data_IF_508233089449
#
_entry.id   IF_508233089449
#
_cell.length_a   1.000
_cell.length_b   1.000
_cell.length_c   1.000
_cell.angle_alpha   90.00
_cell.angle_beta   90.00
_cell.angle_gamma   90.00
#
_symmetry.space_group_name_H-M   'P 1'
#
loop_
_entity.id
_entity.type
_entity.pdbx_description
1 polymer ?
#
# COMPACT_ATOMS: atom_id res chain seq x y z
N UNK A 1 -3.07 3.97 -22.05
CA UNK A 1 -2.74 4.60 -21.34
C UNK A 1 -2.36 4.50 -19.84
N UNK A 2 -1.90 5.28 -19.25
CA UNK A 2 -0.78 4.95 -17.94
C UNK A 2 -1.87 5.28 -16.61
N UNK A 3 -1.41 4.35 -15.92
CA UNK A 3 -2.57 4.39 -14.53
C UNK A 3 -2.08 4.19 -13.60
N UNK A 4 -2.11 4.16 -12.39
CA UNK A 4 -2.14 3.60 -11.13
C UNK A 4 -2.57 2.53 -10.41
N UNK A 5 -2.38 1.42 -9.69
CA UNK A 5 -2.91 0.64 -9.26
C UNK A 5 -3.32 0.67 -7.76
N UNK A 6 -2.20 1.79 -6.99
CA UNK A 6 -1.95 2.18 -5.61
C UNK A 6 -2.91 3.24 -5.14
N UNK A 7 -3.99 3.63 -5.78
CA UNK A 7 -4.71 4.76 -5.93
C UNK A 7 -5.58 5.08 -4.64
N UNK A 8 -5.80 6.24 -4.35
CA UNK A 8 -6.88 6.17 -3.34
C UNK A 8 -8.04 7.17 -3.65
N UNK A 9 -9.48 7.52 -3.36
CA UNK A 9 -10.01 8.34 -3.45
C UNK A 9 -9.32 9.44 -2.13
N UNK A 10 -9.34 10.86 -3.14
CA UNK A 10 -8.88 11.93 -2.07
C UNK A 10 -9.95 12.23 -1.38
N UNK A 11 -9.97 12.04 -0.09
CA UNK A 11 -10.53 12.66 0.79
C UNK A 11 -11.01 14.52 0.69
N UNK A 12 -10.06 15.19 0.59
CA UNK A 12 -10.00 16.67 0.34
C UNK A 12 -9.18 17.32 -1.00
N UNK A 13 -9.98 16.60 -2.08
CA UNK A 13 -9.37 17.33 -3.23
C UNK A 13 -9.37 18.31 -3.93
N UNK A 14 -8.27 19.39 -4.22
CA UNK A 14 -8.49 20.39 -5.13
C UNK A 14 -9.19 20.53 -6.23
N UNK A 15 -9.41 19.38 -6.76
CA UNK A 15 -9.90 18.97 -8.41
C UNK A 15 -10.88 18.14 -7.92
N UNK A 16 -12.18 18.13 -9.03
CA UNK A 16 -13.11 17.17 -8.46
C UNK A 16 -12.65 16.10 -8.75
N UNK A 17 -12.70 14.87 -8.68
CA UNK A 17 -12.50 13.32 -8.86
C UNK A 17 -10.73 13.20 -9.15
N UNK A 18 -10.24 13.92 -8.40
CA UNK A 18 -8.82 14.15 -8.45
C UNK A 18 -8.35 12.98 -7.11
N UNK A 19 -8.06 12.19 -7.74
CA UNK A 19 -7.50 10.80 -6.68
C UNK A 19 -5.87 10.96 -6.33
N UNK A 20 -5.45 9.90 -4.97
CA UNK A 20 -3.65 10.33 -4.84
C UNK A 20 -3.55 8.97 -5.07
N UNK A 21 -2.56 8.70 -5.36
CA UNK A 21 -1.47 7.50 -5.56
C UNK A 21 -0.56 7.36 -4.09
N UNK A 22 -0.62 6.34 -3.84
CA UNK A 22 0.26 5.77 -2.71
C UNK A 22 1.59 5.36 -3.49
N UNK A 23 2.58 6.07 -2.78
CA UNK A 23 4.45 5.61 -3.06
C UNK A 23 4.37 4.92 -1.83
N UNK A 24 4.17 3.42 -2.12
CA UNK A 24 4.18 2.00 -0.95
C UNK A 24 5.88 1.67 -1.08
N UNK A 25 6.21 1.40 0.20
CA UNK A 25 7.34 0.28 0.32
C UNK A 25 6.71 -0.88 0.53
N UNK A 26 7.37 -1.85 0.42
CA UNK A 26 7.18 -3.60 -0.23
C UNK A 26 6.37 -4.14 0.79
N UNK A 27 6.45 -3.87 2.21
CA UNK A 27 5.82 -4.57 3.07
C UNK A 27 4.23 -5.18 3.17
N UNK A 28 3.29 -3.75 2.28
CA UNK A 28 1.87 -4.16 2.69
C UNK A 28 1.68 -5.47 2.06
N UNK A 29 1.08 -6.52 2.65
CA UNK A 29 0.68 -7.38 2.00
C UNK A 29 -0.49 -7.31 0.60
N UNK A 30 -0.53 -7.67 -0.89
CA UNK A 30 -1.07 -6.77 -1.62
C UNK A 30 -2.26 -8.12 -2.00
N UNK A 31 -3.85 -8.20 -1.89
CA UNK A 31 -4.47 -9.01 -2.70
C UNK A 31 -5.11 -8.15 -3.58
N UNK A 32 -5.55 -9.41 -4.48
CA UNK A 32 -6.84 -8.75 -5.59
C UNK A 32 -8.05 -8.69 -4.37
N UNK A 33 -9.21 -8.26 -5.31
CA UNK A 33 -10.69 -7.99 -4.87
C UNK A 33 -10.92 -9.41 -4.03
N UNK A 34 -10.70 -10.86 -4.84
CA UNK A 34 -11.28 -11.84 -3.95
C UNK A 34 -10.06 -12.45 -2.98
N UNK A 35 -9.14 -11.84 -2.61
CA UNK A 35 -8.94 -11.88 -1.62
C UNK A 35 -7.52 -12.79 -2.02
N UNK A 36 -7.35 -13.19 -3.11
CA UNK A 36 -5.99 -13.99 -3.27
C UNK A 36 -4.63 -13.03 -3.48
N UNK A 37 -3.41 -13.37 -2.25
CA UNK A 37 -2.53 -12.66 -2.61
C UNK A 37 -1.89 -12.69 -4.14
N UNK A 38 -0.97 -11.18 -4.71
CA UNK A 38 -0.51 -11.17 -5.62
C UNK A 38 0.69 -11.60 -5.60
N UNK A 39 1.46 -12.61 -6.84
CA UNK A 39 2.41 -12.55 -7.11
C UNK A 39 3.26 -12.07 -7.51
N UNK A 40 4.86 -12.41 -7.47
CA UNK A 40 5.91 -11.68 -8.34
C UNK A 40 5.32 -11.77 -9.61
N UNK A 41 5.84 -10.61 -10.24
CA UNK A 41 6.40 -9.33 -10.28
C UNK A 41 5.15 -7.93 -9.10
N UNK A 42 3.94 -8.92 -8.91
CA UNK A 42 2.96 -7.55 -8.27
C UNK A 42 3.03 -7.13 -6.98
N UNK A 43 4.02 -6.78 -6.25
CA UNK A 43 4.19 -6.36 -5.34
C UNK A 43 4.29 -4.95 -5.10
N UNK A 44 3.80 -4.15 -3.89
CA UNK A 44 3.69 -2.55 -4.15
C UNK A 44 4.82 -2.41 -4.48
N UNK A 45 4.90 -1.00 -5.42
CA UNK A 45 5.87 -0.37 -5.83
C UNK A 45 6.44 -0.69 -7.16
N UNK A 46 5.97 -2.50 -7.68
CA UNK A 46 6.81 -2.64 -8.38
C UNK A 46 6.13 -2.62 -10.22
N UNK A 47 6.05 -3.28 -10.91
CA UNK A 47 5.61 -3.11 -12.30
C UNK A 47 4.19 -2.85 -11.82
N UNK A 48 3.62 -1.66 -12.09
CA UNK A 48 2.66 -1.07 -12.20
C UNK A 48 1.81 -2.02 -13.68
N UNK A 49 1.81 -1.93 -14.55
CA UNK A 49 1.26 -2.44 -15.93
C UNK A 49 1.09 -3.98 -15.57
N UNK A 50 2.08 -4.82 -15.34
CA UNK A 50 1.64 -6.75 -14.76
C UNK A 50 0.77 -6.11 -13.80
N UNK A 51 0.97 -5.05 -12.76
CA UNK A 51 -0.28 -5.71 -11.68
C UNK A 51 -1.34 -4.84 -12.41
N UNK A 52 -1.71 -3.93 -13.21
CA UNK A 52 -2.83 -3.54 -13.46
C UNK A 52 -3.60 -4.30 -14.65
N UNK A 53 -3.35 -5.03 -15.39
CA UNK A 53 -3.24 -6.37 -15.73
C UNK A 53 -3.66 -7.77 -15.12
N UNK A 54 -3.17 -7.78 -13.78
CA UNK A 54 -2.96 -9.04 -13.10
C UNK A 54 -5.06 -8.59 -12.36
N UNK A 55 -4.95 -7.25 -11.77
CA UNK A 55 -6.11 -6.67 -11.04
C UNK A 55 -7.72 -7.17 -12.06
N UNK A 56 -7.55 -6.30 -13.12
CA UNK A 56 -8.26 -6.72 -14.37
C UNK A 56 -8.94 -7.71 -14.88
N UNK A 57 -7.26 -8.86 -14.59
CA UNK A 57 -8.27 -10.40 -14.73
C UNK A 57 -9.15 -10.73 -14.05
N UNK A 58 -9.30 -10.31 -12.78
CA UNK A 58 -10.09 -10.64 -11.71
C UNK A 58 -11.58 -10.15 -11.88
N UNK A 59 -11.72 -9.48 -13.09
CA UNK A 59 -13.22 -8.63 -13.47
C UNK A 59 -13.61 -7.58 -12.50
N UNK A 60 -12.37 -7.20 -11.65
CA UNK A 60 -12.65 -5.95 -10.21
C UNK A 60 -11.86 -4.88 -10.89
N UNK A 61 -12.37 -3.71 -10.71
CA UNK A 61 -11.58 -2.55 -10.53
C UNK A 61 -10.75 -1.92 -9.64
N UNK A 62 -10.70 -2.89 -8.29
CA UNK A 62 -9.79 -2.39 -6.34
C UNK A 62 -9.43 -4.10 -6.59
N UNK A 63 -7.94 -3.49 -5.87
CA UNK A 63 -7.57 -4.34 -4.97
C UNK A 63 -7.28 -3.59 -3.17
N UNK A 64 -6.56 -4.49 -2.45
CA UNK A 64 -6.11 -4.63 -1.09
C UNK A 64 -5.02 -4.52 -0.68
N UNK A 65 -4.54 -3.15 -0.03
CA UNK A 65 -3.42 -3.35 0.99
C UNK A 65 -4.33 -3.93 2.66
N UNK A 66 -3.09 -4.96 2.95
CA UNK A 66 -3.38 -4.93 4.35
C UNK A 66 -2.04 -5.17 5.09
N UNK A 67 -2.00 -3.94 5.67
CA UNK A 67 -0.76 -3.30 6.47
C UNK A 67 -1.21 -3.42 7.89
N UNK A 68 0.13 -2.96 8.94
CA UNK A 68 -0.21 -2.45 10.43
C UNK A 68 0.43 -1.23 10.27
N UNK A 69 0.23 -0.40 11.39
CA UNK A 69 0.77 1.10 12.04
C UNK A 69 1.86 1.10 11.70
N UNK A 70 2.74 -0.24 11.80
CA UNK A 70 4.28 0.28 11.89
C UNK A 70 4.68 0.16 10.11
N UNK A 71 3.77 0.05 9.39
CA UNK A 71 4.14 0.14 7.70
C UNK A 71 3.48 1.36 7.34
N UNK A 72 2.38 1.58 8.01
CA UNK A 72 1.88 2.50 7.43
C UNK A 72 2.51 4.06 7.67
N UNK A 73 3.31 3.59 8.43
CA UNK A 73 3.81 5.12 8.96
C UNK A 73 5.08 5.92 8.49
N UNK A 74 5.24 4.42 7.85
CA UNK A 74 6.94 4.50 7.10
C UNK A 74 6.97 4.51 5.67
N UNK A 75 5.89 3.59 4.78
CA UNK A 75 6.01 3.21 3.90
C UNK A 75 4.77 3.80 2.67
N UNK A 76 3.81 4.42 3.48
CA UNK A 76 2.39 5.24 3.00
C UNK A 76 2.71 6.52 3.04
N UNK A 77 3.63 6.73 2.06
CA UNK A 77 3.98 8.17 1.40
C UNK A 77 2.78 8.72 0.27
N UNK A 78 2.11 9.63 0.32
CA UNK A 78 0.62 10.46 -0.65
C UNK A 78 1.81 10.75 -1.98
N UNK A 79 1.21 10.76 -3.19
CA UNK A 79 1.81 11.33 -3.80
C UNK A 79 0.92 13.17 -3.99
N UNK A 80 1.57 13.98 -4.29
CA UNK A 80 1.40 15.28 -4.49
C UNK A 80 2.20 15.90 -3.15
N UNK A 81 2.61 17.45 -4.12
CA UNK A 81 3.65 18.44 -2.88
C UNK A 81 3.13 19.14 -1.80
N UNK A 82 1.35 18.98 -1.92
CA UNK A 82 0.48 19.47 -1.05
C UNK A 82 0.59 18.66 0.15
N UNK A 83 0.80 17.11 -0.15
CA UNK A 83 0.58 15.87 0.96
C UNK A 83 2.38 15.83 1.71
N UNK A 84 3.23 16.94 0.88
CA UNK A 84 4.63 16.30 1.55
C UNK A 84 5.05 17.72 2.06
N UNK A 85 4.68 18.33 3.01
CA UNK A 85 5.12 19.35 3.27
C UNK A 85 6.78 20.01 3.72
N UNK A 86 7.67 19.04 4.16
CA UNK A 86 8.61 18.42 4.97
C UNK A 86 9.51 18.55 3.14
N UNK A 87 9.25 17.70 2.08
CA UNK A 87 9.76 17.59 1.33
C UNK A 87 10.10 19.18 0.49
N UNK A 88 8.38 19.73 0.57
CA UNK A 88 8.30 21.17 -0.51
C UNK A 88 9.01 22.25 0.40
N UNK A 89 8.93 22.26 1.65
CA UNK A 89 9.76 23.37 2.47
C UNK A 89 11.38 22.93 2.36
N UNK A 90 11.81 22.37 1.71
CA UNK A 90 13.41 21.83 1.79
C UNK A 90 13.53 21.38 3.55
N UNK A 91 12.96 21.41 4.76
CA UNK A 91 13.33 21.51 5.81
C UNK A 91 13.34 19.63 6.82
N UNK A 92 14.99 20.27 6.59
CA UNK A 92 15.69 18.52 7.70
C UNK A 92 15.09 18.49 8.35
N UNK A 93 15.00 19.57 9.30
CA UNK A 93 13.86 19.19 10.60
C UNK A 93 13.00 18.26 10.61
N UNK A 94 11.88 19.03 9.28
CA UNK A 94 10.74 18.11 9.30
C UNK A 94 11.13 16.69 8.79
N UNK A 95 12.05 16.34 7.97
CA UNK A 95 12.24 15.19 7.28
C UNK A 95 12.91 14.19 8.73
N UNK A 96 13.94 14.57 9.56
CA UNK A 96 14.25 13.93 10.61
C UNK A 96 12.72 13.79 11.66
N UNK A 97 11.52 14.21 11.06
CA UNK A 97 10.44 14.25 12.29
C UNK A 97 9.90 12.75 11.77
N UNK A 98 10.14 12.42 10.27
CA UNK A 98 9.75 10.81 10.10
C UNK A 98 10.40 9.96 10.52
N UNK A 99 11.59 10.29 11.70
CA UNK A 99 11.93 9.42 12.38
C UNK A 99 11.18 8.89 13.65
N UNK A 100 10.21 9.95 14.08
CA UNK A 100 9.07 10.30 15.32
C UNK A 100 7.94 8.90 14.77
N UNK A 101 7.68 8.41 16.22
CA UNK A 101 6.38 7.29 15.59
C UNK A 101 5.29 8.11 15.41
N UNK A 102 4.58 7.54 14.64
CA UNK A 102 3.25 8.14 13.96
C UNK A 102 3.12 8.34 12.91
N UNK A 103 2.25 8.21 12.12
CA UNK A 103 2.12 8.30 10.30
C UNK A 103 2.48 9.65 10.05
N UNK A 104 3.03 10.50 9.17
CA UNK A 104 2.73 11.57 8.66
C UNK A 104 1.19 12.42 8.77
N UNK A 105 0.95 13.57 8.98
CA UNK A 105 -0.11 14.27 9.44
C UNK A 105 -1.05 14.11 7.88
N UNK A 106 -0.61 13.95 6.88
CA UNK A 106 -1.56 14.00 5.19
C UNK A 106 -1.88 12.05 5.85
N UNK A 107 -1.41 11.22 5.92
CA UNK A 107 -1.22 9.67 5.68
C UNK A 107 -2.48 9.56 7.16
N UNK A 108 -2.16 10.00 8.80
CA UNK A 108 -3.26 10.17 9.88
C UNK A 108 -4.39 10.62 8.92
N UNK A 109 -4.44 11.87 7.95
CA UNK A 109 -5.87 12.66 7.62
C UNK A 109 -6.91 11.39 7.27
N UNK A 110 -5.85 11.13 5.78
CA UNK A 110 -6.54 9.22 5.13
C UNK A 110 -6.97 8.56 5.84
N UNK A 111 -6.48 8.40 6.97
CA UNK A 111 -6.60 7.34 7.52
C UNK A 111 -7.95 7.16 8.54
N UNK A 112 -8.23 8.81 9.11
CA UNK A 112 -9.40 9.35 10.02
C UNK A 112 -10.54 9.76 8.82
N UNK A 113 -10.12 10.09 7.68
CA UNK A 113 -11.29 11.05 6.96
C UNK A 113 -11.43 10.07 5.61
N UNK A 114 -10.58 8.95 4.76
CA UNK A 114 -10.76 8.27 3.94
C UNK A 114 -11.50 6.89 3.95
N UNK A 115 -12.37 7.19 3.01
CA UNK A 115 -13.30 6.23 2.96
C UNK A 115 -12.87 4.96 2.22
N UNK A 116 -11.76 5.08 1.81
CA UNK A 116 -11.02 3.41 1.15
C UNK A 116 -10.24 2.46 2.57
N UNK A 117 -10.25 2.82 3.89
CA UNK A 117 -9.71 2.51 4.57
C UNK A 117 -10.84 1.76 6.09
N UNK A 118 -9.92 0.50 6.62
CA UNK A 118 -11.10 0.14 7.41
C UNK A 118 -9.56 -0.52 8.17
N UNK A 119 -10.02 -0.12 9.79
CA UNK A 119 -8.69 -0.45 11.01
C UNK A 119 -9.87 -1.18 11.92
N UNK A 120 -8.87 -2.30 12.20
CA UNK A 120 -9.63 -2.89 13.17
C UNK A 120 -8.15 -3.82 14.47
N UNK A 121 -8.76 -4.38 15.15
CA UNK A 121 -7.28 -5.12 15.94
C UNK A 121 -7.54 -6.68 16.05
N UNK A 122 -8.50 -7.09 15.23
CA UNK A 122 -8.36 -8.37 14.78
C UNK A 122 -8.63 -8.57 12.99
N UNK A 123 -7.64 -9.52 12.88
CA UNK A 123 -7.82 -9.73 11.17
C UNK A 123 -9.42 -10.58 11.55
N UNK A 124 -10.21 -11.01 12.01
CA UNK A 124 -11.54 -11.05 11.52
C UNK A 124 -12.57 -9.99 11.20
N UNK A 125 -12.28 -8.52 12.07
CA UNK A 125 -13.45 -7.81 12.37
C UNK A 125 -12.54 -6.75 11.02
N UNK A 126 -11.24 -7.23 10.52
CA UNK A 126 -10.47 -6.72 9.35
C UNK A 126 -11.38 -6.88 7.93
N UNK A 127 -11.36 -8.06 8.01
CA UNK A 127 -11.87 -8.90 6.67
C UNK A 127 -13.32 -8.89 6.59
N UNK A 128 -14.50 -8.57 7.87
CA UNK A 128 -15.66 -8.15 7.67
C UNK A 128 -16.17 -6.86 7.69
N UNK A 129 -14.77 -5.65 7.91
CA UNK A 129 -15.14 -4.55 7.27
C UNK A 129 -14.81 -4.28 6.04
N UNK A 130 -13.71 -4.85 5.61
CA UNK A 130 -13.39 -5.17 4.32
C UNK A 130 -14.66 -5.42 3.12
N UNK A 131 -15.00 -6.38 3.18
CA UNK A 131 -16.60 -6.73 2.52
C UNK A 131 -17.76 -6.31 2.92
N UNK A 132 -17.78 -5.58 4.16
CA UNK A 132 -18.78 -4.04 4.16
C UNK A 132 -18.31 -3.13 3.32
N UNK A 133 -17.29 -2.41 3.32
CA UNK A 133 -16.80 -1.07 2.66
C UNK A 133 -16.74 -1.75 0.71
N UNK A 134 -16.38 -3.14 0.13
CA UNK A 134 -16.58 -3.58 -0.39
C UNK A 134 -18.33 -3.33 -1.16
N UNK A 135 -19.17 -3.91 -0.41
CA UNK A 135 -20.41 -4.08 -0.49
C UNK A 135 -20.42 -5.01 -1.31
N UNK A 136 -19.48 -6.50 -0.55
CA UNK A 136 -20.14 -7.71 -1.19
C UNK A 136 -19.45 -8.50 -0.06
N UNK A 137 -19.38 -9.71 -0.65
CA UNK A 137 -18.59 -10.96 0.43
C UNK A 137 -17.90 -11.79 -0.70
N UNK A 138 -17.18 -11.23 -0.83
CA UNK A 138 -15.57 -11.74 -1.84
C UNK A 138 -14.82 -12.24 -0.95
N UNK A 139 -14.78 -11.72 0.03
CA UNK A 139 -13.28 -11.83 0.86
C UNK A 139 -13.79 -12.97 2.12
N UNK A 140 -12.98 -14.29 2.05
CA UNK A 140 -13.42 -15.27 3.28
C UNK A 140 -11.89 -15.11 3.91
N UNK A 141 -12.51 -15.07 5.12
CA UNK A 141 -11.08 -15.08 6.51
C UNK A 141 -10.44 -15.83 6.56
N UNK A 142 -10.61 -17.24 6.16
CA UNK A 142 -10.04 -18.51 6.46
C UNK A 142 -8.89 -18.50 5.22
N UNK A 143 -9.02 -18.13 4.59
CA UNK A 143 -8.12 -17.88 3.10
C UNK A 143 -7.33 -17.15 3.26
N UNK A 144 -8.02 -15.56 3.95
CA UNK A 144 -6.38 -14.45 4.00
C UNK A 144 -5.64 -15.11 5.44
N UNK A 145 -6.51 -15.22 6.02
CA UNK A 145 -5.53 -15.96 7.25
C UNK A 145 -4.64 -16.69 7.20
N UNK A 146 -4.56 -17.86 6.23
CA UNK A 146 -4.00 -18.79 5.87
C UNK A 146 -2.51 -17.88 4.84
N UNK A 147 -3.16 -17.32 4.58
CA UNK A 147 -1.86 -16.64 3.35
C UNK A 147 -0.84 -15.12 3.86
N UNK A 148 -2.10 -14.92 5.58
CA UNK A 148 -0.86 -13.63 5.56
C UNK A 148 0.13 -14.74 6.95
N UNK A 149 -0.91 -16.03 7.50
CA UNK A 149 0.42 -16.69 8.56
C UNK A 149 1.15 -17.17 7.71
N UNK A 150 1.09 -17.58 6.59
CA UNK A 150 2.23 -17.96 5.54
C UNK A 150 2.96 -16.87 5.56
N UNK A 151 3.49 -15.61 5.13
CA UNK A 151 4.09 -15.17 4.77
C UNK A 151 4.52 -14.03 6.30
N UNK A 152 3.89 -14.14 7.44
CA UNK A 152 4.31 -14.02 8.76
C UNK A 152 5.27 -15.42 9.16
N UNK A 153 5.61 -16.51 8.40
CA UNK A 153 6.21 -17.37 9.23
C UNK A 153 7.36 -17.07 7.94
N UNK A 154 7.66 -16.56 7.32
CA UNK A 154 8.73 -16.53 6.11
C UNK A 154 9.73 -14.91 6.43
N UNK A 155 8.78 -14.17 7.41
CA UNK A 155 9.29 -13.52 8.34
C UNK A 155 10.46 -13.62 9.12
N UNK A 156 10.60 -14.98 9.73
CA UNK A 156 11.48 -15.93 10.42
C UNK A 156 12.51 -16.41 9.59
N UNK A 157 11.98 -16.83 8.74
CA UNK A 157 12.83 -17.89 7.83
C UNK A 157 14.04 -16.98 7.57
N UNK A 158 15.19 -16.99 7.83
CA UNK A 158 16.15 -16.45 7.41
C UNK A 158 16.68 -16.54 5.74
N UNK A 159 16.14 -17.53 5.13
CA UNK A 159 16.51 -18.40 3.49
C UNK A 159 15.42 -18.43 3.16
N UNK A 160 14.43 -17.57 3.78
CA UNK A 160 13.01 -17.51 2.61
C UNK A 160 12.96 -17.27 1.04
N UNK A 161 12.12 -18.07 0.74
CA UNK A 161 11.82 -17.80 -0.74
C UNK A 161 10.72 -17.07 -1.34
N UNK A 162 10.22 -16.73 0.03
CA UNK A 162 9.27 -15.40 -0.84
C UNK A 162 9.78 -14.11 -0.93
N UNK A 163 9.29 -14.27 -2.14
CA UNK A 163 9.62 -13.29 -3.32
C UNK A 163 9.61 -11.83 -2.39
N UNK A 164 8.45 -11.26 -1.17
CA UNK A 164 8.01 -9.96 -1.08
C UNK A 164 8.88 -10.03 -0.11
N UNK A 165 8.92 -11.39 0.81
CA UNK A 165 9.94 -10.57 2.26
C UNK A 165 11.35 -10.88 1.85
N UNK A 166 12.03 -11.36 0.27
CA UNK A 166 13.04 -11.17 0.20
C UNK A 166 13.56 -9.66 -0.33
N UNK A 167 12.46 -9.14 -0.98
CA UNK A 167 12.11 -7.44 -1.35
C UNK A 167 12.36 -6.79 -0.35
N UNK A 168 11.56 -6.91 0.82
CA UNK A 168 12.07 -5.89 2.04
C UNK A 168 12.91 -6.21 2.71
N UNK A 169 13.78 -7.08 2.33
CA UNK A 169 14.98 -7.55 3.16
C UNK A 169 16.16 -6.71 2.33
N UNK A 170 15.57 -6.90 0.80
CA UNK A 170 16.90 -5.79 -0.32
C UNK A 170 16.82 -4.75 0.00
N UNK A 171 15.53 -4.02 0.21
CA UNK A 171 15.01 -2.82 0.49
C UNK A 171 16.01 -2.13 1.51
N UNK A 172 15.79 -3.04 2.64
CA UNK A 172 16.55 -2.66 3.80
C UNK A 172 18.14 -2.45 3.95
N UNK A 173 18.27 -3.54 2.68
CA UNK A 173 20.20 -3.27 2.84
C UNK A 173 20.81 -2.20 2.64
N UNK A 174 19.75 -1.37 1.60
CA UNK A 174 20.06 0.09 1.41
C UNK A 174 19.92 1.55 2.78
N UNK A 175 20.95 2.02 3.11
CA UNK A 175 20.49 2.71 4.53
C UNK A 175 19.97 3.65 4.76
N UNK A 176 19.60 4.74 3.37
CA UNK A 176 18.83 5.46 2.94
C UNK A 176 17.35 4.91 3.69
N UNK A 177 16.77 3.63 2.65
CA UNK A 177 15.30 3.26 2.88
C UNK A 177 15.17 2.47 4.13
N UNK A 178 16.37 1.95 4.59
CA UNK A 178 16.32 1.22 6.09
C UNK A 178 15.87 2.46 7.31
N UNK A 179 16.34 3.47 6.93
CA UNK A 179 16.18 4.56 8.33
C UNK A 179 14.82 5.66 7.99
N UNK A 180 14.61 5.34 6.63
CA UNK A 180 13.68 6.32 6.57
C UNK A 180 11.95 6.05 5.48
N UNK A 181 12.53 4.88 5.00
CA UNK A 181 11.16 4.81 4.06
C UNK A 181 11.00 3.22 3.83
N UNK A 182 11.50 1.92 4.86
CA UNK A 182 11.24 0.66 4.57
C UNK A 182 11.12 0.46 6.27
N UNK A 183 9.21 0.10 6.72
CA UNK A 183 9.09 -0.48 7.92
C UNK A 183 10.38 -1.53 8.55
N UNK A 184 10.98 -1.54 9.80
CA UNK A 184 11.57 -2.89 10.41
C UNK A 184 10.75 -4.14 9.76
N UNK A 185 11.08 -5.20 9.87
CA UNK A 185 10.37 -6.36 9.09
C UNK A 185 9.83 -6.88 10.41
N UNK A 186 8.34 -7.24 10.24
CA UNK A 186 8.04 -8.00 11.54
C UNK A 186 6.66 -8.61 10.57
N UNK A 187 6.04 -9.58 11.40
CA UNK A 187 4.39 -10.27 11.38
C UNK A 187 3.69 -9.52 11.49
N UNK A 188 2.92 -9.62 10.53
CA UNK A 188 1.91 -8.11 10.19
C UNK A 188 0.61 -8.78 11.67
N UNK A 189 0.21 -10.33 12.05
CA UNK A 189 -1.02 -10.65 12.87
C UNK A 189 0.45 -10.90 14.06
N UNK A 190 1.25 -9.87 14.83
CA UNK A 190 1.85 -9.56 15.71
C UNK A 190 0.75 -8.41 16.37
N UNK A 191 0.45 -8.46 17.70
CA UNK A 191 -0.15 -7.93 18.55
C UNK A 191 0.16 -6.47 18.85
N UNK A 192 2.02 -6.85 19.04
CA UNK A 192 2.56 -5.15 19.03
C UNK A 192 2.57 -4.62 18.02
N UNK A 193 2.38 -4.71 16.89
CA UNK A 193 2.58 -4.08 16.02
C UNK A 193 1.30 -3.33 15.34
N UNK A 194 0.28 -3.83 15.80
CA UNK A 194 -1.46 -3.59 15.60
C UNK A 194 -1.58 -2.16 15.98
N UNK A 195 -2.96 -1.50 15.20
CA UNK A 195 -4.13 -2.21 14.84
C UNK A 195 -3.62 -2.31 13.58
N UNK A 196 -4.63 -3.41 12.86
CA UNK A 196 -4.39 -3.88 10.96
C UNK A 196 -5.29 -2.72 10.59
N UNK A 197 -4.47 -2.56 9.13
CA UNK A 197 -5.20 -1.59 8.64
C UNK A 197 -5.34 -2.29 7.24
N UNK A 198 -6.36 -1.92 6.65
CA UNK A 198 -7.19 -2.64 5.49
C UNK A 198 -7.33 -1.36 4.77
N UNK A 199 -6.34 -1.10 3.05
CA UNK A 199 -7.19 0.00 2.26
C UNK A 199 -7.39 -0.32 0.66
N UNK A 200 -8.83 -0.43 0.64
CA UNK A 200 -9.16 -0.40 -1.04
C UNK A 200 -8.23 0.66 -1.65
N UNK A 201 -7.46 -0.51 -2.50
CA UNK A 201 -6.79 0.49 -3.54
C UNK A 201 -7.68 0.76 -5.10
N UNK A 202 -7.79 1.55 -5.64
CA UNK A 202 -8.38 2.25 -6.63
C UNK A 202 -7.61 2.11 -8.10
N UNK A 203 -8.22 2.25 -9.27
CA UNK A 203 -7.20 2.08 -10.38
C UNK A 203 -7.24 4.04 -10.74
N UNK A 204 -6.02 4.65 -10.80
CA UNK A 204 -6.47 5.90 -11.03
C UNK A 204 -5.69 5.91 -12.75
N UNK A 205 -6.63 6.71 -13.21
CA UNK A 205 -5.90 7.31 -14.90
C UNK A 205 -5.00 8.39 -14.41
N UNK A 206 -4.04 8.30 -14.81
CA UNK A 206 -2.69 9.25 -14.56
C UNK A 206 -2.76 10.76 -15.82
N UNK A 207 -2.25 9.50 -17.18
CA UNK A 207 -1.96 10.51 -18.45
C UNK A 207 -2.56 9.44 -19.81
N UNK A 208 -2.90 10.18 -20.99
CA UNK A 208 -2.72 9.31 -22.09
C UNK A 208 -1.10 9.14 -22.74
N UNK A 209 -0.54 8.39 -22.96
CA UNK A 209 0.60 7.92 -23.97
C UNK A 209 0.34 7.91 -25.77
N UNK A 210 -0.51 8.07 -25.71
CA UNK A 210 -1.11 8.71 -27.49
C UNK A 210 -0.91 9.97 -27.06
N UNK A 211 -0.24 10.16 -28.63
CA UNK A 211 -0.06 11.58 -29.08
C UNK A 211 0.17 11.53 -31.00
N UNK A 212 0.47 12.06 -31.74
CA UNK A 212 0.94 12.27 -32.95
C UNK A 212 1.96 12.39 -33.15
N UNK A 213 2.48 10.95 -34.36
CA UNK A 213 3.56 10.29 -34.43
C UNK A 213 4.53 10.97 -34.71
N UNK A 214 5.49 11.44 -34.01
CA UNK A 214 6.62 12.22 -33.70
C UNK A 214 7.99 10.78 -34.40
N UNK A 215 9.00 11.76 -35.24
CA UNK A 215 9.94 11.27 -35.03
C UNK A 215 11.31 12.12 -34.51
N UNK A 216 12.99 11.48 -34.39
CA UNK A 216 13.64 12.56 -33.53
C UNK A 216 13.90 13.74 -33.88
N UNK A 217 13.67 13.75 -35.35
CA UNK A 217 13.31 15.52 -35.56
C UNK A 217 12.45 16.34 -35.85
#
# INVERSE_FOLDING_TARGET
>A
MWHYTEGLRNWNPIWRNHGIRILPGPSSMWLDAEGNRFSAPNFPGFDTLSTLEAIQKTGYDYSWFILTEKIIEKEFALSGSEQNPDITNKSIKQILKRILPGPPAPVQAFKDNGADFVIADSLKELVDGMNQLAGNNLLDFIKIKEQIVARDREMENKFTKDAQIMSIRSARSYLGDKLIRVATPHKLLDPKCGPLIAVRLNILTRKTLGGQPTNLN
#
